data_IF_678568741081
#
_entry.id   IF_678568741081
#
_cell.length_a   1.000
_cell.length_b   1.000
_cell.length_c   1.000
_cell.angle_alpha   90.00
_cell.angle_beta   90.00
_cell.angle_gamma   90.00
#
_symmetry.space_group_name_H-M   'P 1'
#
loop_
_entity.id
_entity.type
_entity.pdbx_description
1 polymer ?
#
# COMPACT_ATOMS: atom_id res chain seq x y z
N UNK A 1 -17.66 3.84 5.50
CA UNK A 1 -17.04 2.54 6.41
C UNK A 1 -17.85 1.97 7.58
N UNK A 2 -18.82 2.90 8.48
CA UNK A 2 -19.66 2.91 9.47
C UNK A 2 -18.41 2.46 10.72
N UNK A 3 -17.09 2.63 10.68
CA UNK A 3 -15.94 2.56 11.86
C UNK A 3 -15.43 1.28 11.68
N UNK A 4 -14.86 1.17 12.12
CA UNK A 4 -13.39 -0.37 12.29
C UNK A 4 -13.85 -1.51 12.59
N UNK A 5 -15.20 -1.14 13.38
CA UNK A 5 -15.63 -2.67 13.79
C UNK A 5 -17.03 -2.97 13.22
N UNK A 6 -17.45 -2.13 12.13
CA UNK A 6 -18.08 -2.79 10.52
C UNK A 6 -17.84 -3.96 9.82
N UNK A 7 -19.14 -4.10 9.71
CA UNK A 7 -18.78 -5.64 8.63
C UNK A 7 -17.94 -4.96 6.88
N UNK A 8 -18.37 -3.80 6.77
CA UNK A 8 -18.26 -3.10 6.16
C UNK A 8 -16.51 -2.92 5.78
N UNK A 9 -15.94 -2.30 6.51
CA UNK A 9 -14.58 -2.25 7.52
C UNK A 9 -13.60 -3.35 7.23
N UNK A 10 -14.50 -4.61 7.44
CA UNK A 10 -13.95 -5.93 7.81
C UNK A 10 -13.71 -6.07 6.17
N UNK A 11 -15.10 -6.01 5.23
CA UNK A 11 -14.63 -6.90 4.43
C UNK A 11 -13.91 -5.72 2.89
N UNK A 12 -13.48 -4.32 3.48
CA UNK A 12 -12.52 -3.74 3.41
C UNK A 12 -11.16 -4.24 2.90
N UNK A 13 -10.93 -4.44 4.33
CA UNK A 13 -9.74 -5.62 4.97
C UNK A 13 -9.56 -6.87 3.67
N UNK A 14 -10.47 -7.90 3.75
CA UNK A 14 -10.74 -9.04 2.91
C UNK A 14 -10.53 -8.54 1.49
N UNK A 15 -10.78 -7.44 1.03
CA UNK A 15 -10.51 -6.76 -0.21
C UNK A 15 -9.36 -7.04 -0.68
N UNK A 16 -8.38 -5.93 0.19
CA UNK A 16 -7.03 -5.80 0.04
C UNK A 16 -6.29 -6.52 0.10
N UNK A 17 -6.85 -7.83 0.56
CA UNK A 17 -5.60 -9.23 1.09
C UNK A 17 -5.78 -9.91 -0.28
N UNK A 18 -6.89 -9.83 -0.62
CA UNK A 18 -7.60 -10.52 -2.34
C UNK A 18 -6.61 -9.96 -3.59
N UNK A 19 -6.80 -8.57 -3.19
CA UNK A 19 -5.93 -8.02 -4.06
C UNK A 19 -4.06 -8.04 -4.00
N UNK A 20 -4.08 -7.91 -2.81
CA UNK A 20 -2.69 -8.69 -2.48
C UNK A 20 -2.21 -9.87 -3.61
N UNK A 21 -2.62 -10.62 -2.77
CA UNK A 21 -2.72 -11.80 -3.29
C UNK A 21 -2.86 -11.79 -4.75
N UNK A 22 -3.69 -11.14 -5.52
CA UNK A 22 -3.95 -11.47 -6.52
C UNK A 22 -2.53 -10.47 -7.69
N UNK A 23 -1.97 -9.56 -7.23
CA UNK A 23 -0.74 -8.75 -7.58
C UNK A 23 0.29 -10.10 -7.00
N UNK A 24 0.46 -10.48 -6.43
CA UNK A 24 1.59 -11.24 -6.00
C UNK A 24 1.71 -12.25 -7.41
N UNK A 25 0.19 -12.86 -7.15
CA UNK A 25 0.60 -13.95 -8.98
C UNK A 25 1.38 -13.48 -10.21
N UNK A 26 0.96 -11.78 -10.31
CA UNK A 26 1.74 -11.33 -11.33
C UNK A 26 2.96 -10.54 -10.99
N UNK A 27 3.67 -11.17 -9.88
CA UNK A 27 4.82 -10.27 -9.76
C UNK A 27 5.78 -10.09 -10.30
N UNK A 28 6.79 -11.28 -10.94
CA UNK A 28 7.47 -11.00 -12.36
C UNK A 28 7.26 -10.65 -13.07
N UNK A 29 6.11 -10.58 -13.83
CA UNK A 29 5.69 -9.82 -14.82
C UNK A 29 5.37 -8.03 -14.47
N UNK A 30 4.91 -7.71 -13.58
CA UNK A 30 4.82 -6.02 -13.17
C UNK A 30 6.14 -5.48 -12.71
N UNK A 31 7.21 -7.02 -12.13
CA UNK A 31 8.73 -6.24 -11.79
C UNK A 31 9.38 -5.96 -13.44
N UNK A 32 9.43 -6.83 -13.93
CA UNK A 32 9.96 -6.82 -15.36
C UNK A 32 9.40 -5.21 -16.17
N UNK A 33 8.21 -5.11 -15.90
CA UNK A 33 7.91 -4.17 -16.40
C UNK A 33 8.28 -2.59 -16.00
N UNK A 34 8.74 -2.01 -14.72
CA UNK A 34 8.71 -1.94 -14.03
C UNK A 34 10.47 -1.50 -14.15
N UNK A 35 11.32 -2.87 -14.25
CA UNK A 35 12.67 -2.62 -14.75
C UNK A 35 12.83 -2.04 -16.48
N UNK A 36 11.99 -2.06 -17.42
CA UNK A 36 11.87 -1.66 -18.62
C UNK A 36 11.76 0.18 -18.52
N UNK A 37 10.84 0.28 -17.58
CA UNK A 37 10.46 1.44 -17.25
C UNK A 37 11.83 2.15 -16.92
N UNK A 38 12.65 1.71 -15.65
CA UNK A 38 13.64 2.35 -14.99
C UNK A 38 15.04 2.50 -16.59
N UNK A 39 14.88 1.50 -17.34
CA UNK A 39 16.07 1.49 -18.10
C UNK A 39 15.72 2.73 -19.00
N UNK A 40 14.49 2.96 -19.54
CA UNK A 40 14.47 4.30 -20.53
C UNK A 40 14.35 5.66 -19.61
N UNK A 41 15.04 5.87 -18.13
CA UNK A 41 15.16 6.54 -17.44
C UNK A 41 15.38 7.99 -17.54
N UNK A 42 13.49 7.90 -17.82
CA UNK A 42 12.82 9.67 -17.66
C UNK A 42 12.31 9.58 -15.99
N UNK A 43 12.06 8.21 -15.45
CA UNK A 43 11.49 8.53 -14.16
C UNK A 43 12.23 8.73 -13.36
N UNK A 44 12.40 9.85 -12.47
CA UNK A 44 12.99 10.56 -11.11
C UNK A 44 12.90 9.44 -9.85
N UNK A 45 11.84 9.23 -9.81
CA UNK A 45 11.24 7.91 -8.94
C UNK A 45 11.79 6.43 -9.38
N UNK A 46 12.51 6.41 -10.51
CA UNK A 46 13.04 4.76 -10.54
C UNK A 46 14.67 4.88 -11.11
N UNK A 47 15.43 6.09 -11.02
CA UNK A 47 16.76 6.29 -10.84
C UNK A 47 17.57 5.47 -9.56
N UNK A 48 17.12 5.57 -8.09
CA UNK A 48 17.76 5.00 -7.24
C UNK A 48 17.84 3.30 -7.62
N UNK A 49 18.78 2.62 -7.72
CA UNK A 49 19.48 1.20 -7.72
C UNK A 49 18.82 0.64 -6.86
N UNK A 50 18.29 1.08 -5.66
CA UNK A 50 16.96 0.15 -4.88
C UNK A 50 15.65 0.01 -4.94
N UNK A 51 15.32 1.14 -6.38
CA UNK A 51 13.66 1.07 -6.57
C UNK A 51 12.68 0.05 -6.63
N UNK A 52 13.82 -0.49 -8.33
CA UNK A 52 13.00 -1.96 -8.12
C UNK A 52 12.99 -3.07 -6.82
N UNK A 53 13.73 -3.33 -6.51
CA UNK A 53 14.15 -4.17 -5.57
C UNK A 53 13.39 -4.06 -4.22
N UNK A 54 12.80 -2.50 -4.19
CA UNK A 54 12.35 -2.08 -2.63
C UNK A 54 10.56 -2.65 -3.54
N UNK A 55 10.65 -2.35 -4.74
CA UNK A 55 9.04 -2.33 -5.50
C UNK A 55 9.35 -3.91 -5.31
N UNK A 56 9.68 -4.28 -5.37
CA UNK A 56 9.71 -6.39 -5.71
C UNK A 56 9.11 -6.75 -4.00
N UNK A 57 10.07 -6.22 -3.31
CA UNK A 57 9.73 -6.43 -1.62
C UNK A 57 8.24 -6.25 -1.05
N UNK A 58 7.25 -5.23 -1.85
CA UNK A 58 5.90 -5.16 -1.59
C UNK A 58 4.91 -6.25 -1.91
N UNK A 59 5.52 -7.18 -2.41
CA UNK A 59 4.77 -8.22 -2.55
C UNK A 59 4.78 -9.11 -1.84
N UNK A 60 6.12 -9.43 -0.74
CA UNK A 60 5.75 -10.56 -0.09
C UNK A 60 5.79 -11.60 -0.05
N UNK A 61 6.46 -12.32 -1.33
CA UNK A 61 6.23 -13.61 -2.07
C UNK A 61 6.38 -14.38 -1.49
N UNK A 62 7.86 -14.26 0.30
CA UNK A 62 8.15 -15.41 1.10
C UNK A 62 7.03 -15.72 2.13
N UNK A 63 5.73 -14.70 2.20
CA UNK A 63 4.88 -14.83 2.97
C UNK A 63 4.33 -15.68 2.61
N UNK A 64 3.36 -16.81 3.96
CA UNK A 64 1.98 -17.06 4.07
C UNK A 64 1.06 -16.45 4.07
N UNK A 65 -0.47 -17.18 3.50
CA UNK A 65 -1.59 -16.24 3.47
C UNK A 65 -1.94 -15.99 4.64
N UNK A 66 -2.16 -16.65 5.93
CA UNK A 66 -1.98 -15.98 7.52
C UNK A 66 -1.06 -15.03 7.51
N UNK A 67 0.03 -14.76 7.06
CA UNK A 67 1.14 -13.73 7.50
C UNK A 67 1.03 -12.68 6.47
N UNK A 68 0.23 -12.76 5.39
CA UNK A 68 -0.13 -11.76 4.74
C UNK A 68 -1.53 -10.96 5.23
N UNK A 69 -2.42 -11.64 5.75
CA UNK A 69 -3.21 -10.87 6.45
C UNK A 69 -3.15 -10.30 7.53
N UNK A 70 -1.93 -10.66 8.53
CA UNK A 70 -1.18 -9.97 9.75
C UNK A 70 -0.55 -9.02 9.29
N UNK A 71 -0.17 -8.64 7.73
CA UNK A 71 0.50 -7.65 7.40
C UNK A 71 -0.46 -6.62 6.82
N UNK A 72 -1.75 -6.69 6.28
CA UNK A 72 -3.04 -6.00 5.49
C UNK A 72 -3.73 -5.60 7.14
N UNK A 73 -4.05 -6.29 8.32
CA UNK A 73 -3.96 -5.62 9.43
C UNK A 73 -3.45 -4.11 9.95
N UNK A 74 -1.98 -4.95 10.13
CA UNK A 74 -1.01 -4.11 10.54
C UNK A 74 -0.99 -2.51 9.63
N UNK A 75 -1.34 -2.74 8.09
CA UNK A 75 -1.05 -1.60 7.01
C UNK A 75 -2.24 -0.91 7.74
N UNK A 76 -3.30 -1.38 7.20
CA UNK A 76 -4.62 -0.80 7.63
C UNK A 76 -4.68 0.08 9.11
N UNK A 77 -4.35 -0.39 10.54
CA UNK A 77 -4.07 -0.01 11.51
C UNK A 77 -3.23 1.03 11.44
N UNK A 78 -2.00 1.18 10.79
CA UNK A 78 -0.98 2.34 10.30
C UNK A 78 -1.66 3.53 9.92
N UNK A 79 -1.78 3.17 8.93
CA UNK A 79 -2.88 4.30 8.25
C UNK A 79 -3.89 4.51 9.01
N UNK A 80 -4.86 4.32 9.33
CA UNK A 80 -5.80 4.60 10.52
C UNK A 80 -5.30 5.75 11.30
N UNK A 81 -3.91 5.51 12.29
CA UNK A 81 -3.61 6.01 13.24
C UNK A 81 -2.20 6.43 13.15
N UNK A 82 -2.33 7.17 11.73
CA UNK A 82 -1.13 8.23 10.91
C UNK A 82 -1.37 9.52 11.39
N UNK A 83 -0.15 10.22 12.08
CA UNK A 83 0.14 11.21 13.39
C UNK A 83 0.08 12.45 11.75
N UNK A 84 0.58 12.33 10.56
CA UNK A 84 0.61 12.80 10.05
C UNK A 84 -0.45 13.32 8.96
N UNK A 85 -1.72 12.39 8.79
CA UNK A 85 -2.88 12.32 8.52
C UNK A 85 -4.14 13.35 9.17
N UNK A 86 -3.49 12.95 10.97
CA UNK A 86 -4.58 13.88 11.72
C UNK A 86 -3.58 15.32 11.93
N UNK A 87 -2.87 15.34 11.63
CA UNK A 87 -2.19 17.04 11.28
C UNK A 87 -2.33 17.39 10.27
N UNK A 88 -2.36 16.58 8.90
CA UNK A 88 -2.73 17.50 7.91
C UNK A 88 -4.32 17.90 7.86
N UNK A 89 -5.23 16.49 8.09
CA UNK A 89 -6.53 17.08 8.31
C UNK A 89 -6.51 18.47 9.76
N UNK A 90 -6.34 18.20 10.55
CA UNK A 90 -6.55 20.19 11.54
C UNK A 90 -5.55 20.91 10.52
N UNK A 91 -5.13 20.68 10.02
CA UNK A 91 -4.35 21.74 8.77
C UNK A 91 -5.25 22.19 8.17
N UNK A 92 -5.70 21.47 7.33
CA UNK A 92 -6.99 21.48 6.57
C UNK A 92 -8.30 22.23 7.29
N UNK A 93 -8.71 21.90 8.34
CA UNK A 93 -9.58 22.79 9.28
C UNK A 93 -9.34 23.70 8.80
N UNK A 94 -8.20 24.34 9.70
CA UNK A 94 -7.93 25.54 10.07
C UNK A 94 -7.67 26.72 9.06
N UNK A 95 -7.48 26.21 7.52
CA UNK A 95 -6.95 26.67 6.42
C UNK A 95 -8.44 27.02 5.95
N UNK A 96 -8.81 25.96 5.67
CA UNK A 96 -10.00 25.86 4.54
C UNK A 96 -11.39 25.29 4.87
N UNK A 97 -11.54 25.53 6.44
CA UNK A 97 -13.14 25.25 7.10
C UNK A 97 -13.42 23.72 6.51
N UNK A 98 -12.37 23.13 6.09
CA UNK A 98 -12.87 21.79 5.50
C UNK A 98 -13.09 20.56 6.60
N UNK A 99 -14.11 19.57 7.14
CA UNK A 99 -13.82 18.30 7.74
C UNK A 99 -14.52 17.41 6.63
#
# INVERSE_FOLDING_TARGET
>A
MDGEHSDMFQYFKILILRGLIAARKHCDQIIHLVELMRMGGQLACLRSSSAVSSFRARFHAGKTEPQLQGLVDRLVRDALNSLSTRLYDNYQYYTNGIL
#
